data_IF_217127102279
#
_entry.id   IF_217127102279
#
_cell.length_a   1.000
_cell.length_b   1.000
_cell.length_c   1.000
_cell.angle_alpha   90.00
_cell.angle_beta   90.00
_cell.angle_gamma   90.00
#
_symmetry.space_group_name_H-M   'P 1'
#
loop_
_entity.id
_entity.type
_entity.pdbx_description
1 polymer ?
#
# COMPACT_ATOMS: atom_id res chain seq x y z
N UNK A 1 25.04 4.36 16.15
CA UNK A 1 24.69 3.74 16.52
C UNK A 1 23.76 2.70 15.74
N UNK A 2 24.18 3.10 14.58
CA UNK A 2 23.43 2.46 13.77
C UNK A 2 23.32 0.95 13.32
N UNK A 3 24.04 0.54 13.46
CA UNK A 3 24.32 -0.97 13.05
C UNK A 3 23.47 -1.91 14.14
N UNK A 4 22.82 -1.55 14.86
CA UNK A 4 22.25 -2.89 15.88
C UNK A 4 20.54 -2.91 15.32
N UNK A 5 20.28 -1.61 14.77
CA UNK A 5 18.83 -1.94 14.36
C UNK A 5 18.27 -2.27 13.38
N UNK A 6 19.11 -1.91 12.41
CA UNK A 6 19.50 -2.86 10.84
C UNK A 6 19.46 -4.39 11.15
N UNK A 7 20.44 -4.88 12.51
CA UNK A 7 20.68 -6.22 12.61
C UNK A 7 19.16 -7.15 12.87
N UNK A 8 18.98 -6.09 14.19
CA UNK A 8 17.66 -6.62 14.26
C UNK A 8 16.14 -6.65 13.33
N UNK A 9 16.15 -5.98 12.48
CA UNK A 9 15.56 -6.31 11.26
C UNK A 9 15.97 -7.32 10.55
N UNK A 10 17.18 -7.54 10.33
CA UNK A 10 17.52 -8.76 9.79
C UNK A 10 17.24 -9.99 10.23
N UNK A 11 17.03 -9.96 11.51
CA UNK A 11 17.11 -11.32 12.67
C UNK A 11 15.88 -11.40 11.97
N UNK A 12 15.00 -10.37 12.05
CA UNK A 12 13.18 -10.71 12.00
C UNK A 12 13.23 -11.78 11.04
N UNK A 13 13.98 -10.77 9.99
CA UNK A 13 13.40 -11.52 8.47
C UNK A 13 13.65 -12.63 8.24
N UNK A 14 15.03 -13.20 8.90
CA UNK A 14 15.51 -14.33 8.59
C UNK A 14 14.91 -15.33 9.70
N UNK A 15 14.52 -15.60 10.37
CA UNK A 15 13.55 -15.93 11.40
C UNK A 15 11.89 -16.81 10.82
N UNK A 16 11.30 -15.36 10.14
CA UNK A 16 10.46 -15.89 9.26
C UNK A 16 10.98 -17.05 7.98
N UNK A 17 12.15 -17.45 7.87
CA UNK A 17 12.97 -18.50 6.57
C UNK A 17 13.24 -19.52 7.33
N UNK A 18 13.42 -19.60 8.58
CA UNK A 18 14.31 -20.74 9.63
C UNK A 18 13.64 -21.85 9.66
N UNK A 19 11.83 -21.65 10.39
CA UNK A 19 10.94 -22.18 10.19
C UNK A 19 10.01 -23.01 9.22
N UNK A 20 10.90 -23.66 8.45
CA UNK A 20 10.52 -24.52 7.42
C UNK A 20 10.17 -25.42 7.39
N UNK A 21 9.82 -26.28 9.28
CA UNK A 21 9.05 -27.91 8.83
C UNK A 21 7.68 -27.44 10.08
N UNK A 22 7.24 -26.46 10.20
CA UNK A 22 5.67 -26.29 10.58
C UNK A 22 4.53 -26.16 9.18
N UNK A 23 4.28 -27.42 8.72
CA UNK A 23 3.09 -27.41 7.83
C UNK A 23 3.22 -27.04 6.52
N UNK A 24 3.52 -27.85 5.61
CA UNK A 24 3.59 -28.37 4.14
C UNK A 24 2.05 -28.45 3.71
N UNK A 25 1.61 -29.40 4.71
CA UNK A 25 0.31 -29.74 4.18
C UNK A 25 -0.97 -28.70 4.24
N UNK A 26 -0.62 -27.73 5.13
CA UNK A 26 -1.90 -26.50 5.37
C UNK A 26 -1.19 -25.75 3.79
N UNK A 27 -0.31 -25.61 3.37
CA UNK A 27 0.38 -24.65 2.78
C UNK A 27 -0.06 -25.26 1.03
N UNK A 28 -0.14 -26.75 1.04
CA UNK A 28 -0.76 -27.13 -0.28
C UNK A 28 -2.01 -27.17 -0.14
N UNK A 29 -2.65 -27.23 0.83
CA UNK A 29 -4.32 -26.87 0.79
C UNK A 29 -4.87 -25.51 0.88
N UNK A 30 -3.95 -24.68 1.11
CA UNK A 30 -4.65 -23.12 0.65
C UNK A 30 -4.31 -22.77 -0.67
N UNK A 31 -3.05 -23.65 -1.33
CA UNK A 31 -2.47 -23.50 -2.76
C UNK A 31 -3.63 -24.10 -3.40
N UNK A 32 -4.17 -25.50 -2.99
CA UNK A 32 -5.34 -26.13 -3.98
C UNK A 32 -6.50 -24.79 -3.72
N UNK A 33 -7.02 -24.56 -2.53
CA UNK A 33 -7.75 -23.48 -2.86
C UNK A 33 -7.96 -22.41 -3.32
N UNK A 34 -6.75 -21.84 -3.60
CA UNK A 34 -6.59 -20.49 -4.54
C UNK A 34 -6.44 -21.08 -5.93
N UNK A 35 -5.96 -22.01 -6.08
CA UNK A 35 -5.76 -22.56 -7.37
C UNK A 35 -7.02 -22.95 -8.13
N UNK A 36 -8.18 -23.22 -7.00
CA UNK A 36 -9.48 -23.84 -7.11
C UNK A 36 -10.84 -22.68 -7.58
N UNK A 37 -10.22 -21.28 -6.71
CA UNK A 37 -11.08 -19.59 -6.90
C UNK A 37 -10.16 -19.45 -8.13
N UNK A 38 -9.31 -19.64 -8.69
CA UNK A 38 -8.80 -19.14 -10.23
C UNK A 38 -9.71 -19.73 -11.06
N UNK A 39 -9.48 -20.66 -10.86
CA UNK A 39 -10.57 -21.69 -12.04
C UNK A 39 -11.85 -21.24 -11.76
N UNK A 40 -12.19 -20.80 -10.73
CA UNK A 40 -13.97 -20.21 -10.69
C UNK A 40 -13.72 -18.73 -11.44
N UNK A 41 -12.88 -18.15 -10.88
CA UNK A 41 -12.74 -16.86 -11.66
C UNK A 41 -12.24 -17.19 -13.27
N UNK A 42 -12.48 -18.13 -13.59
CA UNK A 42 -11.41 -17.92 -15.07
C UNK A 42 -12.89 -18.03 -15.86
N UNK A 43 -14.15 -18.86 -14.92
CA UNK A 43 -15.62 -18.90 -15.76
C UNK A 43 -16.08 -17.74 -15.91
N UNK A 44 -15.76 -16.91 -15.28
CA UNK A 44 -16.31 -15.41 -15.21
C UNK A 44 -15.62 -14.56 -15.92
N UNK A 45 -15.19 -14.88 -17.09
CA UNK A 45 -14.77 -13.79 -18.39
C UNK A 45 -15.66 -12.71 -18.00
N UNK A 46 -15.29 -11.53 -17.31
CA UNK A 46 -15.60 -10.52 -17.73
C UNK A 46 -15.01 -9.70 -18.48
N UNK A 47 -15.83 -9.62 -19.65
CA UNK A 47 -15.22 -8.86 -20.91
C UNK A 47 -15.32 -7.27 -20.59
N UNK A 48 -13.72 -7.31 -20.45
CA UNK A 48 -13.03 -6.24 -19.46
C UNK A 48 -12.75 -5.09 -20.82
N UNK A 49 -13.83 -4.31 -21.17
CA UNK A 49 -13.62 -2.97 -22.11
C UNK A 49 -12.68 -1.95 -22.00
N UNK A 50 -11.93 -2.25 -21.17
CA UNK A 50 -11.19 -1.06 -20.68
C UNK A 50 -10.03 -1.40 -19.59
N UNK A 51 -8.81 -2.00 -20.31
CA UNK A 51 -7.66 -1.93 -19.39
C UNK A 51 -7.59 -0.85 -18.81
N UNK A 52 -7.72 0.46 -19.19
CA UNK A 52 -7.56 1.74 -18.64
C UNK A 52 -7.96 1.92 -17.88
N UNK A 53 -9.38 1.18 -17.78
CA UNK A 53 -10.44 1.33 -16.10
C UNK A 53 -9.56 0.75 -14.88
N UNK A 54 -9.45 -0.64 -15.48
CA UNK A 54 -8.65 -1.40 -14.07
C UNK A 54 -7.59 -0.96 -13.70
N UNK A 55 -6.75 0.18 -14.03
CA UNK A 55 -5.31 0.33 -13.99
C UNK A 55 -5.53 1.96 -13.13
N UNK A 56 -6.84 2.42 -13.29
CA UNK A 56 -7.19 3.92 -12.73
C UNK A 56 -7.56 2.81 -11.49
N UNK A 57 -8.46 2.05 -11.60
CA UNK A 57 -9.31 1.57 -9.86
C UNK A 57 -8.55 0.76 -8.97
N UNK A 58 -7.33 0.26 -9.69
CA UNK A 58 -6.28 -0.42 -8.89
C UNK A 58 -5.48 1.24 -8.16
N UNK A 59 -4.88 1.82 -8.93
CA UNK A 59 -4.27 2.99 -8.52
C UNK A 59 -5.17 3.69 -7.24
N UNK A 60 -6.42 3.30 -7.60
CA UNK A 60 -7.04 4.56 -6.48
C UNK A 60 -7.45 3.62 -5.22
N UNK A 61 -7.67 2.51 -5.56
CA UNK A 61 -7.51 1.10 -4.13
C UNK A 61 -6.27 1.26 -3.47
N UNK A 62 -5.49 1.71 -3.87
CA UNK A 62 -4.60 1.32 -3.52
C UNK A 62 -3.89 2.68 -2.97
N UNK A 63 -4.15 3.61 -3.28
CA UNK A 63 -3.97 4.92 -2.41
C UNK A 63 -5.30 4.74 -1.21
N UNK A 64 -6.13 4.66 -1.50
CA UNK A 64 -7.14 4.29 -0.43
C UNK A 64 -7.19 2.91 0.71
N UNK A 65 -6.40 2.18 0.50
CA UNK A 65 -5.78 1.06 1.29
C UNK A 65 -4.64 1.53 2.55
N UNK A 66 -3.66 2.44 1.79
CA UNK A 66 -3.07 3.01 2.26
C UNK A 66 -2.90 3.61 3.58
N UNK A 67 -3.63 4.77 3.22
CA UNK A 67 -4.37 5.85 3.82
C UNK A 67 -5.74 5.20 5.23
N UNK A 68 -6.54 4.28 4.76
CA UNK A 68 -7.54 3.57 5.77
C UNK A 68 -6.79 2.80 6.51
N UNK A 69 -5.92 2.01 6.21
CA UNK A 69 -5.33 0.77 6.78
C UNK A 69 -3.89 1.55 7.34
N UNK A 70 -3.63 2.82 7.39
CA UNK A 70 -2.31 2.98 7.69
C UNK A 70 -1.03 2.37 7.17
N UNK A 71 -0.97 1.80 6.19
CA UNK A 71 -0.01 0.57 5.78
C UNK A 71 1.67 1.54 5.46
N UNK A 72 2.10 1.10 5.93
CA UNK A 72 3.23 1.43 5.04
C UNK A 72 3.72 1.35 4.00
N UNK A 73 4.36 2.56 3.34
CA UNK A 73 4.58 2.70 1.94
C UNK A 73 5.44 1.75 0.96
N UNK A 74 6.20 0.87 2.26
CA UNK A 74 6.68 -0.15 1.70
C UNK A 74 5.99 -1.43 1.20
N UNK A 75 4.77 -1.78 1.47
CA UNK A 75 3.51 -2.41 1.46
C UNK A 75 3.80 -2.88 -0.08
N UNK A 76 3.54 -2.25 -0.86
CA UNK A 76 3.89 -2.24 -2.36
C UNK A 76 4.76 -2.44 -2.64
N UNK A 77 5.98 -3.23 -2.07
CA UNK A 77 6.88 -3.66 -2.52
C UNK A 77 6.99 -5.45 -1.74
N UNK A 78 5.96 -5.21 -1.20
CA UNK A 78 6.19 -6.55 -0.45
C UNK A 78 6.45 -7.70 -1.00
N UNK A 79 6.81 -9.14 -1.12
CA UNK A 79 6.85 -10.15 -1.96
C UNK A 79 5.59 -10.64 -1.93
N UNK A 80 5.02 -10.91 -0.74
CA UNK A 80 3.68 -11.57 -0.82
C UNK A 80 2.42 -10.64 -1.35
N UNK A 81 2.86 -9.28 -1.45
CA UNK A 81 2.02 -8.38 -1.59
C UNK A 81 2.13 -8.34 -3.46
N UNK A 82 3.31 -8.61 -4.08
CA UNK A 82 3.03 -8.91 -5.43
C UNK A 82 2.63 -9.85 -6.06
N UNK A 83 2.61 -11.18 -5.05
CA UNK A 83 2.49 -12.37 -5.42
C UNK A 83 0.91 -12.39 -5.38
N UNK A 84 0.33 -11.86 -4.43
CA UNK A 84 -0.90 -11.58 -4.17
C UNK A 84 -1.96 -10.88 -5.24
N UNK A 85 -0.99 -9.68 -5.47
CA UNK A 85 -1.97 -9.26 -7.07
C UNK A 85 -1.43 -9.50 -8.76
N UNK A 86 -0.42 -10.28 -8.66
CA UNK A 86 -0.16 -11.59 -9.64
C UNK A 86 -1.30 -12.26 -9.62
N UNK A 87 -1.68 -12.76 -8.65
CA UNK A 87 -2.81 -14.03 -8.50
C UNK A 87 -4.22 -13.94 -8.95
N UNK A 88 -4.41 -12.15 -8.22
CA UNK A 88 -5.91 -11.92 -8.59
C UNK A 88 -5.82 -11.68 -10.24
N UNK A 89 -4.83 -10.63 -10.75
CA UNK A 89 -4.73 -10.71 -12.53
C UNK A 89 -3.51 -10.47 -12.92
N UNK A 90 -2.38 -11.10 -13.81
CA UNK A 90 -1.00 -10.78 -14.55
C UNK A 90 -1.18 -8.84 -14.97
N UNK A 91 -2.16 -8.94 -15.17
CA UNK A 91 -2.23 -7.39 -15.93
C UNK A 91 -1.86 -6.29 -14.82
N UNK A 92 -2.11 -6.50 -13.52
CA UNK A 92 -2.33 -5.59 -12.36
C UNK A 92 -0.83 -5.51 -12.58
N UNK A 93 -0.43 -4.16 -12.27
CA UNK A 93 0.93 -3.40 -11.96
C UNK A 93 0.71 -2.59 -10.69
N UNK A 94 1.12 -3.17 -9.62
CA UNK A 94 1.37 -1.85 -8.40
C UNK A 94 2.09 -0.54 -8.73
N UNK A 95 1.80 0.37 -8.47
CA UNK A 95 2.32 1.95 -8.48
C UNK A 95 3.67 1.58 -7.86
N UNK A 96 4.55 2.31 -8.14
CA UNK A 96 5.90 2.25 -7.18
C UNK A 96 5.52 2.85 -6.43
N UNK A 97 6.05 3.04 -4.98
CA UNK A 97 6.68 3.36 -3.85
C UNK A 97 6.22 5.09 -3.95
N UNK A 98 7.15 5.52 -4.83
CA UNK A 98 7.33 6.79 -5.15
C UNK A 98 6.06 7.53 -5.88
N UNK A 99 5.21 6.87 -6.56
CA UNK A 99 4.02 7.24 -7.17
C UNK A 99 3.09 7.36 -5.97
N UNK A 100 2.73 6.46 -5.29
CA UNK A 100 1.59 6.02 -4.38
C UNK A 100 1.97 7.84 -3.39
N UNK A 101 3.18 7.74 -2.50
CA UNK A 101 3.84 8.58 -2.19
C UNK A 101 3.30 10.02 -2.46
N UNK A 102 3.48 10.37 -3.44
CA UNK A 102 3.49 11.28 -4.41
C UNK A 102 2.39 12.04 -5.12
N UNK A 103 1.04 11.04 -5.35
CA UNK A 103 -0.23 11.02 -5.18
C UNK A 103 -0.64 11.48 -3.97
N UNK A 104 -0.55 10.79 -3.20
CA UNK A 104 -1.20 11.09 -1.56
C UNK A 104 -0.62 12.53 -1.55
N UNK A 105 1.04 12.58 -1.55
CA UNK A 105 1.08 13.97 -0.97
C UNK A 105 0.33 15.25 -1.84
N UNK A 106 0.13 15.24 -3.41
CA UNK A 106 -0.20 16.38 -4.04
C UNK A 106 -1.92 16.20 -3.71
N UNK A 107 -2.59 15.05 -3.50
CA UNK A 107 -4.05 15.16 -3.00
C UNK A 107 -4.20 16.05 -1.64
N UNK A 108 -3.44 15.83 -0.51
CA UNK A 108 -3.44 16.00 0.53
C UNK A 108 -3.14 18.05 0.82
N UNK A 109 -2.06 18.11 -0.16
CA UNK A 109 -1.60 19.67 -0.79
C UNK A 109 -2.65 20.42 -1.09
N UNK A 110 -3.21 19.56 -2.25
CA UNK A 110 -4.47 20.39 -2.92
C UNK A 110 -5.59 21.14 -2.32
N UNK A 111 -5.81 19.67 -1.73
CA UNK A 111 -6.95 19.79 -0.39
C UNK A 111 -6.84 20.87 0.75
N UNK A 112 -5.45 21.19 0.98
CA UNK A 112 -5.10 21.97 1.71
C UNK A 112 -5.52 23.39 1.39
N UNK A 113 -4.65 23.56 0.01
CA UNK A 113 -4.45 24.59 -0.63
C UNK A 113 -6.21 24.61 -1.22
N UNK A 114 -7.05 24.53 -1.36
CA UNK A 114 -8.50 25.04 -1.46
C UNK A 114 -9.03 25.20 0.06
N UNK A 115 -8.91 24.62 0.64
CA UNK A 115 -9.13 24.67 2.54
C UNK A 115 -8.95 26.24 2.58
N UNK A 116 -7.37 26.34 2.26
CA UNK A 116 -6.72 27.44 2.65
C UNK A 116 -7.74 28.66 1.81
N UNK A 117 -7.92 28.76 0.60
CA UNK A 117 -7.91 29.68 -0.45
C UNK A 117 -9.68 29.99 0.31
N UNK A 118 -10.43 29.10 0.39
CA UNK A 118 -12.11 28.85 0.29
C UNK A 118 -12.21 29.54 1.83
N UNK A 119 -11.10 29.00 3.11
CA UNK A 119 -11.56 29.66 4.07
C UNK A 119 -10.81 30.39 5.18
N UNK A 120 -9.75 30.61 4.67
CA UNK A 120 -8.50 31.26 5.34
C UNK A 120 -8.75 32.64 4.86
N UNK A 121 -8.96 32.97 3.37
CA UNK A 121 -8.45 33.84 2.91
C UNK A 121 -9.43 34.91 3.14
N UNK A 122 -10.73 34.55 3.21
CA UNK A 122 -11.97 35.31 3.82
C UNK A 122 -12.47 35.30 5.33
N UNK A 123 -11.08 34.82 6.20
CA UNK A 123 -11.63 34.81 7.44
C UNK A 123 -11.85 35.95 8.56
N UNK A 124 -12.61 36.53 8.79
CA UNK A 124 -12.65 37.67 9.49
C UNK A 124 -11.90 37.98 10.53
N UNK A 125 -11.96 36.44 11.69
CA UNK A 125 -11.90 36.33 12.48
C UNK A 125 -9.95 35.93 13.15
N UNK A 126 -8.88 35.65 12.03
CA UNK A 126 -7.80 35.44 11.86
C UNK A 126 -7.25 34.38 12.50
N UNK A 127 -7.93 33.08 12.23
CA UNK A 127 -7.42 31.67 12.62
C UNK A 127 -6.51 31.38 12.24
N UNK A 128 -5.10 31.48 12.75
CA UNK A 128 -3.91 30.87 12.72
C UNK A 128 -3.83 29.66 12.75
N UNK A 129 -3.90 28.34 11.20
CA UNK A 129 -3.20 27.46 11.41
C UNK A 129 -1.62 26.82 11.64
N UNK A 130 -0.94 26.77 12.62
CA UNK A 130 0.01 26.72 12.81
C UNK A 130 0.84 24.91 12.79
N UNK A 131 1.70 24.78 12.31
CA UNK A 131 2.18 22.87 12.28
C UNK A 131 3.35 22.68 12.83
N UNK A 132 2.88 22.09 14.00
CA UNK A 132 4.58 21.61 15.09
C UNK A 132 5.34 21.21 14.31
N UNK A 133 7.05 21.50 14.40
CA UNK A 133 7.58 20.89 13.31
C UNK A 133 8.77 19.91 14.65
N UNK A 134 8.56 18.46 14.80
CA UNK A 134 9.34 17.79 16.00
C UNK A 134 10.64 17.43 15.34
N UNK A 135 11.26 17.58 15.86
CA UNK A 135 12.79 17.27 15.69
C UNK A 135 13.10 16.09 16.37
N UNK A 136 13.31 15.01 15.74
CA UNK A 136 13.85 13.81 16.21
C UNK A 136 14.94 13.87 16.96
N UNK A 137 15.31 13.65 18.33
CA UNK A 137 16.20 13.39 19.52
C UNK A 137 17.22 12.40 19.05
N UNK A 138 18.46 12.63 17.97
CA UNK A 138 19.13 11.27 18.24
C UNK A 138 19.87 11.19 19.41
N UNK A 139 20.19 10.02 20.08
CA UNK A 139 20.90 9.83 21.14
C UNK A 139 22.10 9.54 21.14
#
# INVERSE_FOLDING_TARGET
MDNEEEEEMSYKCQRYQNNNNFSENNHEKVLKYLKSLQNSFKVSNFKLTEEVALVKLYSSISTLSTLANGFPFQWVNHLATLEFFEFLSSFLVLPKRKVLFNRILNRETKNLNTLRDEKLINDQIGIVLAFDGWKNILN
#
